data_IF_841667260590
#
_entry.id   IF_841667260590
#
_cell.length_a   1.000
_cell.length_b   1.000
_cell.length_c   1.000
_cell.angle_alpha   90.00
_cell.angle_beta   90.00
_cell.angle_gamma   90.00
#
_symmetry.space_group_name_H-M   'P 1'
#
loop_
_entity.id
_entity.type
_entity.pdbx_description
1 polymer ?
#
# COMPACT_ATOMS: atom_id res chain seq x y z
N UNK A 1 16.14 33.78 -10.00
CA UNK A 1 14.97 33.59 -11.05
C UNK A 1 14.87 32.06 -11.87
N UNK A 2 14.49 31.43 -11.79
CA UNK A 2 14.57 30.30 -12.57
C UNK A 2 14.63 30.23 -13.74
N UNK A 3 15.86 29.18 -14.57
CA UNK A 3 15.67 29.60 -15.98
C UNK A 3 14.27 29.03 -16.86
N UNK A 4 13.99 29.49 -18.21
CA UNK A 4 13.12 29.21 -19.50
C UNK A 4 13.09 27.46 -19.13
N UNK A 5 14.35 26.57 -19.06
CA UNK A 5 14.55 25.50 -19.12
C UNK A 5 13.86 24.57 -17.83
N UNK A 6 13.95 25.47 -16.52
CA UNK A 6 13.64 24.65 -15.56
C UNK A 6 12.19 25.07 -15.00
N UNK A 7 11.34 25.54 -16.22
CA UNK A 7 10.11 25.28 -15.99
C UNK A 7 9.50 24.63 -17.35
N UNK A 8 10.43 23.89 -18.25
CA UNK A 8 9.41 23.11 -18.80
C UNK A 8 8.37 21.82 -18.38
N UNK A 9 8.86 21.31 -16.98
CA UNK A 9 8.13 20.17 -16.34
C UNK A 9 6.25 20.91 -16.07
N UNK A 10 6.28 22.43 -16.02
CA UNK A 10 5.11 22.97 -15.53
C UNK A 10 3.87 23.03 -17.07
N UNK A 11 4.26 22.83 -18.00
CA UNK A 11 3.92 22.57 -19.22
C UNK A 11 3.67 20.86 -20.08
N UNK A 12 4.02 19.96 -18.80
CA UNK A 12 3.28 18.83 -19.21
C UNK A 12 2.06 18.44 -18.56
N UNK A 13 1.50 17.87 -19.76
CA UNK A 13 0.14 17.91 -19.59
C UNK A 13 -0.14 16.63 -18.51
N UNK A 14 0.61 15.52 -18.49
CA UNK A 14 0.27 14.83 -16.90
C UNK A 14 -0.03 15.60 -15.55
N UNK A 15 1.22 16.28 -14.82
CA UNK A 15 1.10 17.64 -14.14
C UNK A 15 -0.64 17.62 -13.75
N UNK A 16 -0.63 18.52 -14.64
CA UNK A 16 -2.53 19.00 -14.34
C UNK A 16 -3.30 17.97 -14.81
N UNK A 17 -2.99 17.09 -15.01
CA UNK A 17 -4.44 16.27 -15.11
C UNK A 17 -4.39 15.50 -13.78
N UNK A 18 -3.25 15.18 -12.66
CA UNK A 18 -2.73 14.74 -11.93
C UNK A 18 -2.81 15.85 -10.84
N UNK A 19 -2.41 17.05 -10.36
CA UNK A 19 -2.68 18.03 -9.85
C UNK A 19 -3.78 18.44 -10.09
N UNK A 20 -4.63 19.06 -10.96
CA UNK A 20 -5.65 19.37 -11.40
C UNK A 20 -6.98 19.19 -9.91
N UNK A 21 -7.55 17.70 -10.04
CA UNK A 21 -8.44 17.60 -9.41
C UNK A 21 -7.88 17.41 -7.77
N UNK A 22 -6.56 17.23 -7.22
CA UNK A 22 -5.89 17.06 -5.90
C UNK A 22 -6.41 18.52 -5.79
N UNK A 23 -5.84 19.68 -6.55
CA UNK A 23 -6.17 20.59 -6.04
C UNK A 23 -7.41 21.47 -5.85
N UNK A 24 -8.59 20.70 -6.97
CA UNK A 24 -10.11 21.26 -6.63
C UNK A 24 -10.52 20.11 -5.20
N UNK A 25 -10.30 19.00 -5.03
CA UNK A 25 -10.52 18.26 -3.45
C UNK A 25 -10.28 19.32 -2.52
N UNK A 26 -9.00 19.70 -2.04
CA UNK A 26 -8.21 20.43 -1.27
C UNK A 26 -8.97 21.47 -0.85
N UNK A 27 -9.63 22.27 -2.01
CA UNK A 27 -9.94 23.63 -2.38
C UNK A 27 -11.46 23.05 -1.40
N UNK A 28 -12.23 22.62 -2.21
CA UNK A 28 -13.32 21.45 -1.37
C UNK A 28 -13.29 21.48 -0.11
N UNK A 29 -12.28 20.88 0.55
CA UNK A 29 -11.96 20.45 1.62
C UNK A 29 -11.45 21.55 2.46
N UNK A 30 -10.97 22.22 2.04
CA UNK A 30 -10.72 23.83 2.74
C UNK A 30 -11.75 24.41 2.81
N UNK A 31 -12.83 24.45 2.18
CA UNK A 31 -14.34 25.71 2.00
C UNK A 31 -15.31 24.83 3.06
N UNK A 32 -15.59 23.54 2.45
CA UNK A 32 -16.79 22.60 3.13
C UNK A 32 -15.71 21.44 3.37
N UNK A 33 -15.71 20.59 4.36
CA UNK A 33 -15.42 19.04 4.81
C UNK A 33 -16.64 18.23 4.75
N UNK A 34 -17.45 18.87 4.69
CA UNK A 34 -18.76 17.46 4.64
C UNK A 34 -18.97 16.99 3.27
N UNK A 35 -18.66 18.71 2.19
CA UNK A 35 -18.68 17.93 0.99
C UNK A 35 -17.92 17.49 0.25
N UNK A 36 -16.68 17.68 0.91
CA UNK A 36 -15.64 17.01 0.28
C UNK A 36 -15.39 15.88 1.29
N UNK A 37 -16.29 15.02 2.36
CA UNK A 37 -16.39 13.94 3.01
C UNK A 37 -17.32 13.43 1.99
N UNK A 38 -18.50 13.93 1.75
CA UNK A 38 -20.15 13.13 0.96
C UNK A 38 -19.35 12.70 -0.31
N UNK A 39 -18.40 13.48 -1.42
CA UNK A 39 -17.79 13.76 -2.73
C UNK A 39 -17.08 12.18 -2.22
N UNK A 40 -16.23 11.79 -1.54
CA UNK A 40 -15.20 11.05 -1.07
C UNK A 40 -16.52 9.53 -0.64
N UNK A 41 -17.30 9.76 0.05
CA UNK A 41 -17.76 8.13 0.08
C UNK A 41 -19.06 7.99 -0.73
N UNK A 42 -19.52 9.18 -1.35
CA UNK A 42 -20.10 8.66 -2.46
C UNK A 42 -19.41 7.84 -3.77
N UNK A 43 -18.39 8.84 -3.98
CA UNK A 43 -17.29 8.44 -5.09
C UNK A 43 -17.12 6.67 -4.89
N UNK A 44 -16.85 6.26 -3.83
CA UNK A 44 -16.44 5.04 -3.31
C UNK A 44 -17.54 4.08 -3.32
N UNK A 45 -18.75 4.34 -3.00
CA UNK A 45 -20.15 3.98 -2.78
C UNK A 45 -20.10 3.20 -4.36
N UNK A 46 -20.40 4.49 -5.11
CA UNK A 46 -20.25 4.23 -6.42
C UNK A 46 -18.83 2.52 -7.49
N UNK A 47 -18.05 3.31 -7.02
CA UNK A 47 -16.96 2.53 -7.87
C UNK A 47 -16.94 1.38 -6.89
N UNK A 48 -16.92 0.63 -6.17
CA UNK A 48 -17.56 -0.41 -5.31
C UNK A 48 -18.34 -1.41 -5.43
N UNK A 49 -19.96 -0.37 -6.02
CA UNK A 49 -20.45 -1.22 -6.59
C UNK A 49 -20.61 -1.91 -7.94
N UNK A 50 -19.46 -1.40 -8.74
CA UNK A 50 -19.19 -0.94 -10.21
C UNK A 50 -18.03 -2.18 -10.63
N UNK A 51 -17.07 -1.90 -9.35
CA UNK A 51 -15.58 -2.73 -9.79
C UNK A 51 -15.83 -3.66 -8.62
N UNK A 52 -16.23 -3.55 -7.94
CA UNK A 52 -15.93 -4.08 -6.48
C UNK A 52 -15.80 -6.02 -6.48
N UNK A 53 -16.74 -6.49 -7.47
CA UNK A 53 -16.70 -8.22 -8.25
C UNK A 53 -14.67 -7.97 -9.16
N UNK A 54 -15.10 -7.42 -10.19
CA UNK A 54 -14.48 -7.04 -10.57
C UNK A 54 -12.66 -6.95 -10.18
N UNK A 55 -12.74 -6.63 -9.11
CA UNK A 55 -11.45 -6.40 -8.14
C UNK A 55 -11.22 -7.67 -7.61
N UNK A 56 -11.72 -7.99 -6.80
CA UNK A 56 -12.08 -9.41 -6.42
C UNK A 56 -11.58 -10.53 -7.52
N UNK A 57 -12.43 -10.65 -8.70
CA UNK A 57 -11.29 -11.38 -9.52
C UNK A 57 -10.43 -11.22 -10.32
N UNK A 58 -9.88 -9.71 -10.18
CA UNK A 58 -8.68 -9.28 -11.02
C UNK A 58 -7.07 -9.84 -9.74
N UNK A 59 -7.68 -9.51 -7.98
CA UNK A 59 -6.86 -10.19 -7.50
C UNK A 59 -6.63 -11.36 -7.38
N UNK A 60 -7.78 -12.63 -7.26
CA UNK A 60 -7.56 -13.47 -7.38
C UNK A 60 -6.89 -14.50 -8.80
N UNK A 61 -6.98 -13.66 -10.00
CA UNK A 61 -6.59 -14.35 -10.99
C UNK A 61 -5.36 -14.17 -11.17
N UNK A 62 -4.69 -12.73 -10.47
CA UNK A 62 -3.22 -11.89 -10.15
C UNK A 62 -2.69 -12.76 -9.37
N UNK A 63 -3.33 -13.76 -8.75
CA UNK A 63 -2.15 -14.59 -7.36
C UNK A 63 -2.12 -15.89 -7.69
N UNK A 64 -3.21 -16.32 -8.90
CA UNK A 64 -3.11 -17.99 -9.64
C UNK A 64 -1.75 -17.60 -10.47
N UNK A 65 -1.96 -16.69 -11.25
CA UNK A 65 -0.83 -16.11 -11.89
C UNK A 65 0.85 -15.89 -11.39
N UNK A 66 0.34 -15.17 -10.44
CA UNK A 66 1.89 -15.10 -9.37
C UNK A 66 2.76 -16.48 -9.27
N UNK A 67 0.99 -17.55 -8.42
CA UNK A 67 1.61 -18.77 -8.04
C UNK A 67 2.34 -19.84 -9.48
N UNK A 68 1.82 -19.49 -10.48
CA UNK A 68 2.25 -20.47 -11.47
C UNK A 68 3.20 -19.47 -11.84
N UNK A 69 3.63 -18.64 -11.75
CA UNK A 69 4.61 -18.03 -12.28
C UNK A 69 6.37 -18.75 -11.72
N UNK A 70 5.94 -18.46 -10.14
CA UNK A 70 6.81 -18.77 -9.06
C UNK A 70 6.66 -20.41 -9.40
N UNK A 71 5.90 -21.37 -9.66
CA UNK A 71 6.57 -22.88 -9.65
C UNK A 71 6.83 -23.69 -11.08
N UNK A 72 6.61 -22.29 -12.58
CA UNK A 72 7.08 -22.96 -13.38
C UNK A 72 8.46 -22.47 -13.80
N UNK A 73 9.19 -23.04 -15.03
CA UNK A 73 10.18 -22.24 -15.51
C UNK A 73 10.91 -21.12 -15.85
N UNK A 74 9.40 -20.06 -15.86
CA UNK A 74 9.51 -18.75 -16.15
C UNK A 74 10.19 -18.12 -14.87
N UNK A 75 9.67 -18.66 -13.77
CA UNK A 75 10.14 -17.95 -12.32
C UNK A 75 12.01 -17.89 -12.04
N UNK A 76 12.48 -18.97 -12.79
CA UNK A 76 13.92 -18.65 -13.09
C UNK A 76 14.74 -18.04 -14.21
N UNK A 77 13.81 -17.19 -14.87
CA UNK A 77 13.83 -16.10 -15.79
C UNK A 77 14.87 -14.88 -14.59
N UNK A 78 16.08 -14.38 -15.50
CA UNK A 78 16.77 -13.70 -14.42
C UNK A 78 15.61 -11.90 -15.26
N UNK A 79 15.30 -11.16 -14.37
CA UNK A 79 14.68 -9.67 -14.89
C UNK A 79 16.10 -8.91 -15.19
N UNK A 80 16.28 -7.87 -16.30
CA UNK A 80 16.92 -7.72 -16.94
C UNK A 80 17.96 -8.59 -17.46
N UNK A 81 17.71 -9.57 -18.15
CA UNK A 81 18.67 -10.89 -18.85
C UNK A 81 19.75 -11.68 -18.27
N UNK A 82 20.39 -12.05 -19.33
CA UNK A 82 21.01 -13.04 -18.43
C UNK A 82 21.81 -12.98 -17.51
N UNK A 83 22.77 -11.63 -18.17
CA UNK A 83 24.06 -11.19 -17.46
C UNK A 83 23.86 -9.62 -16.57
N UNK A 84 22.55 -9.28 -16.22
CA UNK A 84 22.37 -8.77 -15.34
C UNK A 84 22.02 -8.96 -14.00
N UNK A 85 23.16 -8.42 -12.79
CA UNK A 85 23.39 -8.93 -11.54
C UNK A 85 22.70 -7.89 -11.11
N UNK A 86 22.93 -8.65 -9.22
CA UNK A 86 21.77 -7.17 -8.31
C UNK A 86 22.47 -6.50 -8.16
N UNK A 87 21.91 -5.02 -7.85
CA UNK A 87 22.18 -3.84 -7.52
C UNK A 87 22.59 -3.22 -6.23
N UNK A 88 21.48 -4.21 -5.79
CA UNK A 88 21.45 -4.09 -3.83
C UNK A 88 21.84 -5.77 -3.35
N UNK A 89 22.33 -5.36 -1.77
CA UNK A 89 22.30 -6.57 -1.05
C UNK A 89 21.14 -7.48 -0.60
N UNK A 90 20.81 -8.51 -0.93
CA UNK A 90 19.82 -9.32 -0.49
C UNK A 90 18.93 -8.70 0.82
N UNK A 91 19.58 -8.29 1.63
CA UNK A 91 18.62 -7.51 3.13
C UNK A 91 18.45 -5.88 2.66
N UNK A 92 19.45 -5.08 1.69
CA UNK A 92 18.87 -3.74 1.58
C UNK A 92 17.55 -4.40 0.26
N UNK A 93 17.78 -4.64 0.15
CA UNK A 93 16.41 -4.81 -1.17
C UNK A 93 15.21 -5.51 -0.92
N UNK A 94 15.21 -6.28 0.58
CA UNK A 94 14.49 -7.06 1.45
C UNK A 94 13.91 -5.79 2.22
N UNK A 95 14.79 -4.88 2.62
CA UNK A 95 14.13 -3.84 3.11
C UNK A 95 13.36 -2.34 2.78
N UNK A 96 13.97 -2.23 1.59
CA UNK A 96 13.20 -1.21 0.62
C UNK A 96 11.63 -1.91 0.23
N UNK A 97 11.25 -2.98 -0.24
CA UNK A 97 10.58 -3.80 -0.66
C UNK A 97 9.46 -3.41 0.60
N UNK A 98 9.88 -4.04 1.62
CA UNK A 98 9.07 -4.27 3.01
C UNK A 98 8.37 -2.69 3.43
N UNK A 99 9.35 -1.94 3.47
CA UNK A 99 8.79 -0.54 3.70
C UNK A 99 7.98 0.30 2.66
N UNK A 100 8.10 -0.32 0.83
CA UNK A 100 7.52 0.25 0.03
C UNK A 100 6.02 -0.69 0.22
N UNK A 101 5.89 -1.55 0.73
CA UNK A 101 4.77 -2.03 0.43
C UNK A 101 3.78 -1.63 1.42
N UNK A 102 4.28 -1.86 2.90
CA UNK A 102 4.20 -1.78 3.98
C UNK A 102 3.76 -0.12 4.40
N UNK A 103 3.97 1.03 3.48
CA UNK A 103 3.86 2.15 3.20
C UNK A 103 4.24 2.87 4.82
N UNK A 104 3.19 3.81 5.56
CA UNK A 104 3.49 4.64 6.70
C UNK A 104 2.51 3.95 7.86
N UNK A 105 1.03 2.97 7.21
CA UNK A 105 0.19 2.32 8.02
C UNK A 105 0.45 0.84 8.22
N UNK A 106 1.61 0.27 8.15
CA UNK A 106 1.69 -0.91 8.07
C UNK A 106 1.62 -1.30 9.35
N UNK A 107 2.48 -0.85 10.26
CA UNK A 107 2.33 -1.01 11.75
C UNK A 107 1.70 -0.53 12.71
N UNK A 108 0.69 0.40 12.18
CA UNK A 108 -0.70 0.79 12.78
C UNK A 108 -1.89 -0.21 12.08
N UNK A 109 -1.78 -0.43 11.33
CA UNK A 109 -3.21 -1.02 10.88
C UNK A 109 -2.65 -3.12 11.19
N UNK A 110 -1.38 -3.17 11.85
CA UNK A 110 -1.31 -4.36 12.21
C UNK A 110 -2.16 -4.82 13.78
N UNK A 111 -2.18 -3.81 14.36
CA UNK A 111 -3.02 -3.82 15.38
C UNK A 111 -4.68 -2.90 15.09
N UNK A 112 -4.61 -2.03 14.47
CA UNK A 112 -5.69 -1.56 14.36
C UNK A 112 -7.02 -2.11 13.24
N UNK A 113 -6.19 -2.96 12.78
CA UNK A 113 -7.53 -3.65 11.92
C UNK A 113 -7.82 -4.75 12.52
N UNK A 114 -6.95 -6.21 13.03
CA UNK A 114 -7.88 -6.87 13.81
C UNK A 114 -8.97 -6.54 15.13
N UNK A 115 -8.56 -5.40 15.68
CA UNK A 115 -9.50 -4.72 16.64
C UNK A 115 -10.88 -4.58 15.93
N UNK A 116 -10.89 -3.64 14.88
CA UNK A 116 -11.86 -3.57 14.12
C UNK A 116 -12.65 -4.32 13.79
N UNK A 117 -11.72 -5.76 12.74
CA UNK A 117 -12.40 -6.44 12.48
C UNK A 117 -13.10 -7.59 13.62
N UNK A 118 -12.87 -7.33 15.03
CA UNK A 118 -12.66 -7.86 16.67
C UNK A 118 -14.18 -7.22 16.69
N UNK A 119 -14.30 -6.05 16.71
CA UNK A 119 -14.92 -5.19 17.18
C UNK A 119 -16.35 -5.41 16.08
N UNK A 120 -16.22 -5.54 15.18
CA UNK A 120 -17.29 -5.08 13.88
C UNK A 120 -16.56 -6.64 12.58
N UNK A 121 -17.28 -7.48 12.93
CA UNK A 121 -16.89 -8.77 11.99
C UNK A 121 -17.40 -8.42 10.27
N UNK A 122 -16.58 -8.99 9.40
CA UNK A 122 -17.19 -8.64 8.16
C UNK A 122 -18.79 -9.51 8.43
N UNK A 123 -19.57 -9.09 7.14
CA UNK A 123 -20.42 -9.51 7.01
C UNK A 123 -20.71 -10.93 6.27
N UNK A 124 -19.77 -11.10 6.03
CA UNK A 124 -19.59 -12.55 5.48
C UNK A 124 -19.55 -13.84 6.96
N UNK A 125 -19.29 -13.70 7.88
CA UNK A 125 -19.22 -14.22 8.97
C UNK A 125 -21.02 -14.05 9.61
N UNK A 126 -21.90 -14.58 8.97
CA UNK A 126 -23.07 -14.93 9.13
C UNK A 126 -23.27 -15.07 11.07
N UNK A 127 -24.17 -14.55 11.87
CA UNK A 127 -23.97 -15.14 12.91
C UNK A 127 -22.88 -15.15 14.29
N UNK A 128 -21.82 -14.12 13.54
CA UNK A 128 -20.92 -13.82 14.76
C UNK A 128 -20.91 -12.26 15.23
N UNK A 129 -21.38 -12.22 16.76
CA UNK A 129 -21.62 -11.07 17.60
C UNK A 129 -19.45 -10.45 17.41
N UNK A 130 -19.51 -9.09 17.23
CA UNK A 130 -18.61 -8.38 17.36
C UNK A 130 -18.25 -8.51 19.04
N UNK A 131 -16.98 -8.33 19.31
CA UNK A 131 -16.08 -8.34 20.42
C UNK A 131 -16.48 -9.38 21.59
N UNK A 132 -16.62 -10.47 20.64
CA UNK A 132 -16.67 -12.19 21.10
C UNK A 132 -15.94 -12.85 21.31
N UNK A 133 -15.51 -13.92 21.67
CA UNK A 133 -14.12 -14.99 21.45
C UNK A 133 -14.45 -15.30 20.28
N UNK A 134 -15.96 -15.80 19.41
CA UNK A 134 -16.05 -16.14 18.06
C UNK A 134 -15.79 -15.16 17.02
N UNK A 135 -15.17 -14.03 17.62
CA UNK A 135 -15.15 -12.74 16.45
C UNK A 135 -13.40 -13.06 16.53
N UNK A 136 -12.85 -13.83 17.41
CA UNK A 136 -11.22 -13.50 17.29
C UNK A 136 -10.80 -14.25 15.52
N UNK A 137 -11.12 -15.10 15.78
CA UNK A 137 -10.85 -16.10 14.22
C UNK A 137 -10.92 -15.39 12.93
N UNK A 138 -12.13 -15.11 12.42
CA UNK A 138 -12.51 -14.07 11.52
C UNK A 138 -11.79 -12.96 11.48
N UNK A 139 -11.75 -12.16 12.85
CA UNK A 139 -10.79 -11.12 12.50
C UNK A 139 -9.71 -10.73 12.37
N UNK A 140 -8.50 -11.94 12.81
CA UNK A 140 -7.61 -12.73 12.29
C UNK A 140 -7.50 -12.94 10.67
N UNK A 141 -8.56 -13.49 10.28
CA UNK A 141 -9.10 -14.20 8.54
C UNK A 141 -9.13 -12.74 7.77
N UNK A 142 -10.00 -12.22 8.14
CA UNK A 142 -10.03 -11.06 7.25
C UNK A 142 -8.04 -9.87 7.40
N UNK A 143 -7.63 -9.71 8.15
CA UNK A 143 -6.67 -9.19 8.39
C UNK A 143 -4.90 -9.50 8.14
N UNK A 144 -5.34 -11.01 7.84
CA UNK A 144 -4.13 -11.72 6.71
C UNK A 144 -4.36 -11.69 5.61
N UNK A 145 -6.44 -12.10 5.24
CA UNK A 145 -6.37 -11.77 3.73
C UNK A 145 -5.58 -10.36 3.03
N UNK A 146 -6.32 -9.42 3.80
CA UNK A 146 -5.80 -8.01 3.27
C UNK A 146 -3.89 -7.72 3.47
N UNK A 147 -3.56 -8.17 4.61
CA UNK A 147 -2.31 -7.83 3.97
C UNK A 147 -1.37 -9.08 4.28
N UNK A 148 -1.74 -10.63 3.35
CA UNK A 148 -1.37 -11.54 2.99
C UNK A 148 -1.06 -11.55 1.62
N UNK A 149 -0.45 -12.77 1.11
CA UNK A 149 0.12 -13.24 -0.19
C UNK A 149 -0.44 -12.25 -1.49
N UNK A 150 -2.51 -12.28 -1.28
CA UNK A 150 -2.96 -12.13 -2.16
C UNK A 150 -2.99 -10.32 -2.42
N UNK A 151 -2.63 -9.92 -1.25
CA UNK A 151 -2.37 -8.37 -1.99
C UNK A 151 -1.18 -7.92 -2.91
N UNK A 152 -0.27 -8.71 -2.35
CA UNK A 152 1.41 -8.47 -2.86
C UNK A 152 1.49 -9.07 -4.37
N UNK A 153 0.66 -10.12 -4.52
CA UNK A 153 0.59 -10.80 -5.96
C UNK A 153 0.52 -10.20 -6.56
N UNK A 154 -1.01 -8.79 -6.89
CA UNK A 154 -0.82 -8.08 -7.92
C UNK A 154 0.38 -7.15 -7.85
N UNK A 155 1.23 -6.82 -7.14
CA UNK A 155 2.24 -5.67 -7.45
C UNK A 155 3.22 -6.55 -8.30
N UNK A 156 3.45 -7.74 -7.74
CA UNK A 156 4.73 -8.27 -7.76
C UNK A 156 4.43 -9.02 -9.52
N UNK A 157 3.26 -9.66 -9.79
CA UNK A 157 2.99 -9.81 -10.98
C UNK A 157 2.80 -9.14 -12.28
N UNK A 158 2.17 -7.83 -12.36
CA UNK A 158 1.71 -7.41 -12.96
C UNK A 158 2.34 -6.04 -13.42
N UNK A 159 3.14 -5.25 -12.68
CA UNK A 159 4.55 -4.58 -12.45
C UNK A 159 5.55 -5.12 -12.92
N UNK A 160 6.06 -5.82 -11.68
CA UNK A 160 7.77 -6.05 -12.25
C UNK A 160 8.15 -6.79 -13.71
N UNK A 161 7.19 -7.91 -13.78
CA UNK A 161 7.15 -8.89 -15.17
C UNK A 161 6.69 -7.28 -16.37
N UNK A 162 6.38 -7.26 -17.04
CA UNK A 162 5.78 -6.03 -17.36
C UNK A 162 6.58 -4.61 -18.04
N UNK A 163 7.38 -3.95 -16.52
CA UNK A 163 8.31 -2.90 -16.73
C UNK A 163 9.56 -3.46 -17.01
N UNK A 164 9.86 -5.16 -16.56
CA UNK A 164 11.28 -6.14 -17.65
C UNK A 164 11.33 -6.15 -19.00
N UNK A 165 10.05 -6.37 -19.39
CA UNK A 165 10.12 -6.67 -20.97
C UNK A 165 10.15 -5.03 -21.72
N UNK A 166 9.05 -4.34 -21.13
CA UNK A 166 8.86 -2.72 -21.46
C UNK A 166 10.34 -1.80 -21.49
N UNK A 167 11.38 -2.40 -20.53
CA UNK A 167 12.84 -1.42 -19.72
C UNK A 167 13.64 -2.15 -21.16
N UNK A 168 13.24 -3.80 -21.40
CA UNK A 168 14.02 -4.47 -22.37
C UNK A 168 14.11 -3.80 -24.09
N UNK A 169 12.91 -3.36 -23.92
CA UNK A 169 12.67 -2.60 -25.31
C UNK A 169 12.69 -0.85 -25.26
N UNK A 170 13.56 -0.90 -24.19
CA UNK A 170 14.02 0.99 -24.40
C UNK A 170 12.54 1.22 -24.05
N UNK A 171 11.76 1.64 -23.41
CA UNK A 171 10.50 2.19 -23.10
C UNK A 171 10.62 2.86 -21.03
N UNK A 172 10.55 3.98 -21.65
CA UNK A 172 10.70 4.73 -19.78
C UNK A 172 9.55 4.05 -19.20
N UNK A 173 10.32 3.46 -17.85
CA UNK A 173 9.48 2.98 -16.48
C UNK A 173 8.74 3.83 -16.17
N UNK A 174 7.40 4.63 -16.53
CA UNK A 174 6.07 5.11 -16.25
C UNK A 174 5.00 4.26 -16.53
N UNK A 175 3.79 4.68 -15.85
CA UNK A 175 2.64 4.33 -16.17
C UNK A 175 1.90 4.10 -16.94
N UNK A 176 1.87 5.12 -18.01
CA UNK A 176 1.67 4.80 -19.44
C UNK A 176 2.75 4.06 -20.26
N UNK A 177 3.81 3.28 -20.30
CA UNK A 177 3.78 2.36 -20.77
C UNK A 177 3.13 1.07 -20.65
N UNK A 178 2.76 0.89 -19.36
CA UNK A 178 2.26 -0.56 -19.66
C UNK A 178 0.85 -0.74 -20.13
N UNK A 179 0.82 0.78 -21.03
CA UNK A 179 -0.83 0.69 -22.16
C UNK A 179 0.25 0.21 -23.64
N UNK A 180 1.56 0.43 -23.78
CA UNK A 180 2.00 -0.22 -24.86
C UNK A 180 1.83 -1.31 -25.84
N UNK A 181 1.81 -2.78 -24.86
CA UNK A 181 1.14 -3.99 -25.43
C UNK A 181 -0.37 -3.81 -25.85
N UNK A 182 -0.98 -2.96 -25.41
CA UNK A 182 -2.65 -3.05 -25.39
C UNK A 182 -2.95 -1.94 -26.39
N UNK A 183 -2.39 -0.82 -26.80
CA UNK A 183 -2.97 0.04 -27.67
C UNK A 183 -1.95 0.60 -28.77
N UNK A 184 -2.41 1.05 -29.80
CA UNK A 184 -1.42 2.21 -30.80
C UNK A 184 -1.30 3.15 -29.99
N UNK A 185 0.63 3.03 -30.09
CA UNK A 185 1.48 4.07 -29.90
C UNK A 185 0.80 5.60 -29.67
N UNK A 186 0.20 6.12 -31.11
CA UNK A 186 -1.13 7.28 -31.08
C UNK A 186 -1.54 7.61 -29.88
N UNK A 187 -1.99 6.66 -29.16
CA UNK A 187 -3.10 6.94 -27.78
C UNK A 187 -2.15 6.82 -26.49
N UNK A 188 -1.18 5.89 -26.82
CA UNK A 188 -0.08 6.16 -25.46
C UNK A 188 0.81 7.40 -25.39
N UNK A 189 1.16 8.09 -26.57
CA UNK A 189 1.49 9.60 -26.41
C UNK A 189 0.63 10.56 -26.43
N UNK A 190 -0.79 10.20 -26.36
CA UNK A 190 -1.86 11.39 -26.18
C UNK A 190 -2.47 11.15 -25.20
N UNK A 191 -3.59 11.33 -25.56
CA UNK A 191 -4.21 11.94 -23.91
C UNK A 191 -4.55 10.24 -23.09
N UNK A 192 -4.66 9.06 -24.03
CA UNK A 192 -4.98 8.34 -23.00
C UNK A 192 -3.93 7.86 -22.01
N UNK A 193 -2.62 8.21 -22.51
CA UNK A 193 -1.15 8.19 -21.76
C UNK A 193 -1.09 9.09 -20.50
N UNK A 194 -1.70 10.11 -20.88
CA UNK A 194 -1.32 11.34 -19.93
C UNK A 194 -2.33 11.03 -19.11
N UNK A 195 -3.66 10.54 -19.13
CA UNK A 195 -5.00 10.05 -18.07
C UNK A 195 -4.26 8.86 -16.98
N UNK A 196 -3.85 7.82 -17.81
CA UNK A 196 -2.75 7.05 -16.98
C UNK A 196 -1.73 7.18 -16.55
N UNK A 197 -0.78 8.33 -16.45
CA UNK A 197 0.54 9.08 -15.57
C UNK A 197 -0.17 9.85 -14.75
N UNK A 198 -1.26 10.75 -15.14
CA UNK A 198 -1.91 11.68 -13.78
C UNK A 198 -2.86 10.70 -12.79
N UNK A 199 -3.88 9.92 -13.17
CA UNK A 199 -4.28 9.06 -12.46
C UNK A 199 -3.33 8.32 -11.24
N UNK A 200 -2.35 8.00 -12.01
CA UNK A 200 -1.19 7.07 -10.99
C UNK A 200 -0.89 8.01 -10.22
N UNK A 201 -0.69 9.45 -10.47
CA UNK A 201 0.10 10.33 -9.67
C UNK A 201 -1.08 10.79 -8.32
N UNK A 202 -2.37 10.76 -8.81
CA UNK A 202 -3.34 11.09 -7.54
C UNK A 202 -3.94 10.11 -7.01
N UNK A 203 -3.68 8.50 -7.15
CA UNK A 203 -3.32 7.56 -6.69
C UNK A 203 -2.43 7.29 -5.93
N UNK A 204 -0.96 7.85 -6.26
CA UNK A 204 0.19 7.93 -5.27
C UNK A 204 0.09 8.75 -4.31
N UNK A 205 -0.38 10.00 -4.43
CA UNK A 205 -0.91 10.97 -3.50
C UNK A 205 -2.09 10.43 -2.52
N UNK A 206 -3.03 10.00 -3.22
CA UNK A 206 -4.48 9.89 -2.03
C UNK A 206 -3.59 8.27 -1.36
N UNK A 207 -3.42 7.97 -1.77
CA UNK A 207 -2.57 6.57 -1.35
C UNK A 207 -1.76 6.73 0.12
N UNK A 208 -1.55 7.78 -0.10
CA UNK A 208 0.18 8.21 0.73
C UNK A 208 -0.61 9.37 2.30
N UNK A 209 -1.49 10.26 1.57
CA UNK A 209 -2.12 11.10 2.23
C UNK A 209 -2.72 10.19 3.70
N UNK A 210 -3.52 9.43 3.51
CA UNK A 210 -4.08 9.05 5.02
C UNK A 210 -3.45 8.33 5.72
N UNK A 211 -2.71 7.41 5.46
CA UNK A 211 -1.23 6.31 6.43
C UNK A 211 -0.73 7.62 7.35
N UNK A 212 -0.22 9.27 6.32
CA UNK A 212 0.74 10.36 6.93
C UNK A 212 -0.10 10.36 7.85
N UNK A 213 -1.42 11.61 7.51
CA UNK A 213 -2.11 11.86 9.12
C UNK A 213 -2.69 10.93 9.76
N UNK A 214 -2.52 9.77 10.08
CA UNK A 214 -2.96 8.70 10.99
C UNK A 214 -1.59 8.59 11.70
N UNK A 215 -0.03 8.20 10.87
CA UNK A 215 0.97 8.81 11.48
C UNK A 215 1.11 9.72 12.40
N UNK A 216 1.15 11.45 11.88
CA UNK A 216 0.73 12.61 12.70
C UNK A 216 -0.05 12.49 13.64
N UNK A 217 -1.04 11.62 13.80
CA UNK A 217 -1.80 11.76 15.16
C UNK A 217 -1.66 10.95 15.78
N UNK A 218 -0.82 9.64 15.81
CA UNK A 218 -0.12 8.91 16.96
C UNK A 218 0.53 9.39 17.03
N UNK A 219 1.79 9.80 16.54
CA UNK A 219 3.01 10.70 16.91
C UNK A 219 2.41 12.05 18.19
N UNK A 220 1.48 12.77 17.25
CA UNK A 220 1.07 13.71 18.73
C UNK A 220 0.68 13.28 19.53
N UNK A 221 -0.04 12.47 19.69
CA UNK A 221 -0.89 11.70 20.89
C UNK A 221 -0.09 11.28 21.98
N UNK A 222 1.52 10.65 20.98
CA UNK A 222 2.07 9.78 21.95
C UNK A 222 3.39 11.28 22.80
N UNK A 223 3.37 11.74 21.95
CA UNK A 223 3.95 13.14 22.51
C UNK A 223 3.45 13.88 23.42
N UNK A 224 2.11 14.03 23.22
CA UNK A 224 1.02 14.95 24.37
C UNK A 224 1.31 13.82 26.02
N UNK A 225 1.75 12.66 26.07
CA UNK A 225 1.98 11.90 26.97
C UNK A 225 3.00 12.62 27.55
N UNK A 226 4.26 12.64 27.33
CA UNK A 226 4.85 13.56 27.77
C UNK A 226 4.90 14.80 28.81
N UNK A 227 5.34 15.41 29.80
CA UNK A 227 5.29 16.11 30.54
C UNK A 227 5.44 17.36 29.73
N UNK A 228 4.88 18.83 29.84
CA UNK A 228 4.70 19.67 29.37
C UNK A 228 4.29 19.69 27.59
N UNK A 229 3.77 18.76 27.02
CA UNK A 229 3.83 18.91 25.94
C UNK A 229 1.80 18.27 25.66
N UNK A 230 0.92 19.30 24.85
CA UNK A 230 -0.14 18.39 25.33
C UNK A 230 -0.75 18.46 22.72
N UNK A 231 -1.45 17.08 23.30
CA UNK A 231 -1.93 16.88 21.80
C UNK A 231 -2.86 17.74 21.51
N UNK A 232 -2.13 19.10 20.17
CA UNK A 232 -2.70 19.95 19.64
C UNK A 232 -2.56 19.91 17.99
N UNK A 233 -3.67 20.68 17.79
CA UNK A 233 -2.97 20.94 15.83
C UNK A 233 -2.08 21.77 15.62
N UNK A 234 -1.40 22.42 16.99
CA UNK A 234 -0.03 22.70 16.59
C UNK A 234 0.76 21.76 16.36
N UNK A 235 0.87 21.07 17.33
CA UNK A 235 1.73 19.61 17.30
C UNK A 235 1.79 18.79 16.06
N UNK A 236 0.74 18.72 16.18
CA UNK A 236 -0.06 17.63 14.68
C UNK A 236 0.79 17.53 13.50
N UNK A 237 0.64 19.58 13.39
CA UNK A 237 1.47 20.43 12.04
C UNK A 237 2.79 19.98 11.81
N UNK A 238 3.25 20.50 13.27
CA UNK A 238 4.52 20.37 12.97
C UNK A 238 5.05 18.76 12.74
N UNK A 239 4.47 17.85 13.04
CA UNK A 239 4.52 16.45 12.68
C UNK A 239 4.46 16.26 11.49
N UNK A 240 3.84 16.26 10.77
CA UNK A 240 3.49 16.32 9.58
C UNK A 240 4.62 17.00 8.59
N UNK A 241 5.08 18.60 9.11
CA UNK A 241 5.92 19.11 8.61
C UNK A 241 7.26 18.74 8.46
N UNK A 242 7.76 17.85 9.72
CA UNK A 242 9.04 16.85 10.15
C UNK A 242 9.30 15.71 9.10
N UNK A 243 8.06 15.21 9.43
CA UNK A 243 7.77 13.93 8.56
C UNK A 243 7.82 14.36 6.85
N UNK A 244 7.05 15.59 6.47
CA UNK A 244 7.08 15.56 5.38
C UNK A 244 8.70 16.10 4.71
N UNK A 245 9.42 16.74 5.77
CA UNK A 245 10.86 17.44 5.68
C UNK A 245 12.14 16.26 5.08
N UNK A 246 11.51 14.97 6.20
CA UNK A 246 12.57 13.88 6.10
C UNK A 246 11.97 12.71 4.92
N UNK A 247 10.72 12.30 4.72
CA UNK A 247 10.56 12.01 3.30
C UNK A 247 10.82 12.84 1.85
N UNK A 248 10.87 14.36 2.11
CA UNK A 248 11.31 15.00 0.84
C UNK A 248 13.41 14.58 0.67
N UNK A 249 13.83 14.58 1.95
CA UNK A 249 14.65 14.83 2.01
C UNK A 249 15.19 13.14 1.88
N UNK A 250 14.62 12.05 1.86
CA UNK A 250 15.15 10.82 1.37
C UNK A 250 14.83 10.58 0.14
N UNK A 251 13.82 10.89 -0.60
CA UNK A 251 13.03 10.61 -1.76
C UNK A 251 14.57 11.74 -2.97
N UNK A 252 14.52 12.85 -2.45
CA UNK A 252 15.33 13.53 -3.40
C UNK A 252 16.99 13.11 -3.28
N UNK A 253 17.73 12.74 -2.09
CA UNK A 253 18.58 11.88 -2.12
C UNK A 253 19.23 10.72 -3.00
N UNK A 254 17.93 9.91 -2.96
CA UNK A 254 17.50 8.86 -3.82
C UNK A 254 17.46 7.39 -3.31
N UNK A 255 17.25 6.13 -3.81
CA UNK A 255 17.01 4.56 -3.94
C UNK A 255 18.52 4.43 -3.21
N UNK A 256 19.41 4.63 -3.73
CA UNK A 256 20.73 4.01 -3.35
C UNK A 256 21.44 4.87 -1.74
N UNK A 257 21.01 5.89 -1.43
CA UNK A 257 20.89 6.14 -0.19
C UNK A 257 20.02 6.13 0.53
N UNK A 258 19.28 7.74 0.51
CA UNK A 258 18.15 7.89 1.78
C UNK A 258 16.78 6.80 2.13
N UNK A 259 16.52 6.65 0.66
CA UNK A 259 15.59 5.48 0.84
C UNK A 259 15.85 4.07 1.27
N UNK A 260 17.07 3.97 0.75
CA UNK A 260 17.54 2.64 1.20
C UNK A 260 18.14 2.83 2.85
N UNK A 261 18.83 4.10 3.32
CA UNK A 261 18.96 4.01 5.04
C UNK A 261 17.67 3.79 6.27
N UNK A 262 17.17 4.60 5.59
CA UNK A 262 15.40 5.39 6.00
C UNK A 262 14.40 3.47 5.87
N UNK A 263 14.77 2.60 4.95
CA UNK A 263 14.13 1.62 4.97
C UNK A 263 14.69 0.82 5.99
N UNK A 264 16.37 0.34 5.69
CA UNK A 264 17.11 -0.50 6.64
C UNK A 264 17.03 -0.02 8.53
N UNK A 265 16.72 1.46 8.39
CA UNK A 265 16.49 1.68 10.19
C UNK A 265 14.76 1.30 10.53
N UNK A 266 14.10 1.03 9.51
CA UNK A 266 12.35 0.77 9.97
C UNK A 266 12.54 -0.46 10.07
N UNK A 267 13.15 -1.31 9.46
CA UNK A 267 13.38 -2.73 9.35
C UNK A 267 13.88 -3.18 10.59
N UNK A 268 15.14 -2.31 10.80
CA UNK A 268 15.78 -2.67 12.46
C UNK A 268 14.62 -2.25 13.71
N UNK A 269 13.99 -1.04 13.47
CA UNK A 269 13.20 -0.83 14.26
C UNK A 269 12.05 -1.70 14.55
N UNK A 270 11.05 -2.57 13.35
CA UNK A 270 10.83 -3.02 13.63
C UNK A 270 10.41 -4.62 14.20
N UNK A 271 12.09 -5.04 13.80
CA UNK A 271 12.39 -5.82 14.10
C UNK A 271 12.88 -5.97 15.59
N UNK A 272 13.33 -4.58 16.33
CA UNK A 272 13.56 -4.56 17.44
C UNK A 272 12.22 -4.50 18.56
N UNK A 273 10.74 -3.43 17.85
CA UNK A 273 9.75 -3.54 18.69
C UNK A 273 8.74 -5.24 18.88
N UNK A 274 9.08 -6.16 17.63
CA UNK A 274 8.72 -7.00 17.60
C UNK A 274 9.32 -8.24 18.53
N UNK A 275 10.68 -8.12 18.57
CA UNK A 275 11.52 -8.74 19.70
C UNK A 275 10.81 -8.45 21.62
N UNK A 276 10.64 -6.96 21.36
CA UNK A 276 10.18 -6.43 22.58
C UNK A 276 9.21 -6.96 23.30
N UNK A 277 7.80 -7.24 22.22
CA UNK A 277 6.76 -7.57 22.71
C UNK A 277 6.97 -8.73 22.78
N UNK A 278 7.72 -9.54 22.32
CA UNK A 278 7.68 -10.89 22.36
C UNK A 278 8.49 -11.46 23.69
N UNK A 279 9.24 -10.56 24.25
CA UNK A 279 9.54 -10.81 25.71
C UNK A 279 9.22 -10.13 26.74
N UNK A 280 8.63 -8.92 26.28
CA UNK A 280 7.82 -8.54 27.59
C UNK A 280 6.15 -8.52 27.51
N UNK A 281 5.68 -8.62 26.31
CA UNK A 281 4.33 -9.44 26.30
C UNK A 281 4.15 -10.24 26.54
N UNK A 282 2.63 -10.27 27.05
CA UNK A 282 1.89 -11.91 27.10
C UNK A 282 1.92 -12.78 26.27
N UNK A 283 2.92 -12.81 24.93
CA UNK A 283 3.14 -14.02 23.98
C UNK A 283 3.52 -15.63 24.53
N UNK A 284 4.39 -15.27 25.33
CA UNK A 284 5.06 -16.37 26.55
C UNK A 284 3.96 -17.18 27.40
N UNK A 285 3.02 -16.75 27.48
CA UNK A 285 2.08 -17.46 28.85
C UNK A 285 0.49 -17.99 27.81
N UNK A 286 0.46 -17.42 26.50
CA UNK A 286 -0.61 -17.70 25.50
C UNK A 286 -0.29 -19.35 24.33
N UNK A 287 0.63 -19.86 24.74
CA UNK A 287 0.99 -20.95 23.55
C UNK A 287 0.08 -21.56 23.28
N UNK A 288 -0.92 -21.61 24.48
CA UNK A 288 -1.86 -22.64 23.52
C UNK A 288 -3.19 -21.91 22.61
N UNK A 289 -3.45 -21.24 22.83
CA UNK A 289 -4.18 -20.21 22.38
C UNK A 289 -3.59 -19.91 20.84
N UNK A 290 -2.18 -19.81 20.61
CA UNK A 290 -1.60 -19.35 19.51
C UNK A 290 -1.35 -20.60 18.40
N UNK A 291 -1.10 -21.52 19.36
CA UNK A 291 -1.11 -23.08 18.04
C UNK A 291 -2.73 -23.49 17.72
N UNK A 292 -3.51 -22.88 18.07
CA UNK A 292 -5.04 -22.99 17.41
C UNK A 292 -5.13 -21.77 16.52
N UNK A 293 -4.53 -21.07 16.68
CA UNK A 293 -5.14 -19.79 15.28
C UNK A 293 -3.84 -20.20 14.37
N UNK A 294 -2.64 -20.80 14.21
CA UNK A 294 -1.90 -20.88 13.49
C UNK A 294 -2.44 -21.85 12.70
N UNK A 295 -2.41 -23.01 13.91
CA UNK A 295 -3.44 -24.49 12.79
C UNK A 295 -4.47 -23.84 11.57
N UNK A 296 -5.34 -22.93 12.03
CA UNK A 296 -6.48 -22.74 11.63
C UNK A 296 -6.09 -21.66 10.28
N UNK A 297 -4.91 -21.01 10.65
CA UNK A 297 -4.55 -20.23 9.65
C UNK A 297 -3.86 -20.63 8.26
N UNK A 298 -3.54 -21.40 8.34
CA UNK A 298 -2.10 -22.28 7.15
C UNK A 298 -3.32 -22.82 6.55
N UNK A 299 -4.34 -23.37 6.96
CA UNK A 299 -5.37 -24.88 5.95
C UNK A 299 -6.62 -24.33 5.78
N UNK A 300 -7.27 -23.04 6.21
CA UNK A 300 -8.41 -22.57 5.91
C UNK A 300 -8.30 -20.83 5.01
N UNK A 301 -7.56 -20.07 5.62
CA UNK A 301 -7.93 -18.81 5.24
C UNK A 301 -7.79 -18.66 3.62
N UNK A 302 -6.98 -19.03 3.31
CA UNK A 302 -6.33 -18.34 1.80
C UNK A 302 -6.88 -19.31 0.65
N UNK A 303 -7.73 -20.62 0.58
CA UNK A 303 -8.29 -21.32 -0.34
C UNK A 303 -9.68 -21.18 -0.02
N UNK A 304 -10.01 -21.01 1.29
CA UNK A 304 -11.56 -21.22 1.66
C UNK A 304 -12.37 -19.74 1.36
N UNK A 305 -11.54 -18.81 1.27
CA UNK A 305 -12.02 -17.40 0.97
C UNK A 305 -11.91 -17.12 -0.90
N UNK A 306 -11.30 -17.52 -1.81
CA UNK A 306 -11.08 -17.49 -2.92
C UNK A 306 -11.98 -18.67 -3.56
N UNK A 307 -12.60 -19.32 -2.89
CA UNK A 307 -13.10 -20.69 -3.55
C UNK A 307 -14.73 -19.85 -3.17
N UNK A 308 -15.11 -19.37 -2.05
CA UNK A 308 -16.16 -18.92 -1.46
C UNK A 308 -16.93 -17.75 -2.11
N UNK A 309 -15.63 -16.78 -2.68
CA UNK A 309 -16.15 -15.83 -3.25
C UNK A 309 -16.49 -16.04 -4.90
N UNK A 310 -16.06 -17.34 -5.60
CA UNK A 310 -16.68 -18.45 -6.40
C UNK A 310 -17.96 -19.10 -6.34
N UNK A 311 -17.72 -19.32 -5.17
CA UNK A 311 -19.24 -20.14 -4.81
C UNK A 311 -20.55 -19.44 -4.56
N UNK A 312 -20.73 -18.01 -4.29
CA UNK A 312 -21.26 -17.38 -4.05
C UNK A 312 -22.49 -16.10 -5.26
N UNK A 313 -22.01 -17.09 -6.34
CA UNK A 313 -23.12 -16.54 -7.88
C UNK A 313 -24.30 -17.47 -8.34
#
# INVERSE_FOLDING_TARGET
MPSESDRHWLKQPPLWVGAGPLLVFLVMAAVDLKLATAFTEGGKAIVSDWLGSTWQWMVAVLFLLAAALAISPVGRLKLGGAEAKPSLKLFDWCAVLICTLLAGGGVFWSAAEPLFHFQSPAPYFEGVSGSTEAAVDPALAVSFLHWGFLAWALVATTVTITFSVLERRGEPLRPRSLLVPLVPRRWVDGILGHLSDGLSVVAAIAGTVGPLGFLSLQLSNAAGQLPGLADSAGLQSLVVVLLTAVFATSTVSGIQKGIKWLSELNVWLTLGLGAALLVLGPGLSSESQDRKSTRLNSSHTVISYAVFCLKKK
#
